data_IF_239303012863
#
_entry.id   IF_239303012863
#
_cell.length_a   1.000
_cell.length_b   1.000
_cell.length_c   1.000
_cell.angle_alpha   90.00
_cell.angle_beta   90.00
_cell.angle_gamma   90.00
#
_symmetry.space_group_name_H-M   'P 1'
#
loop_
_entity.id
_entity.type
_entity.pdbx_description
1 polymer ?
#
# COMPACT_ATOMS: atom_id res chain seq x y z
N UNK A 1 28.95 -5.82 20.36
CA UNK A 1 30.31 -5.50 19.85
C UNK A 1 29.99 -5.90 18.42
N UNK A 2 30.93 -4.75 17.78
CA UNK A 2 30.85 -4.65 16.12
C UNK A 2 30.61 -5.83 15.63
N UNK A 3 29.70 -6.57 14.84
CA UNK A 3 30.08 -7.07 13.96
C UNK A 3 30.46 -7.35 12.70
N UNK A 4 31.32 -7.76 12.19
CA UNK A 4 31.62 -7.10 10.81
C UNK A 4 30.19 -7.07 9.75
N UNK A 5 30.92 -6.59 8.39
CA UNK A 5 29.46 -5.99 7.80
C UNK A 5 28.96 -7.53 7.17
N UNK A 6 29.63 -8.25 7.08
CA UNK A 6 29.13 -9.42 5.79
C UNK A 6 28.60 -10.08 6.92
N UNK A 7 29.23 -10.06 8.22
CA UNK A 7 28.10 -11.15 9.26
C UNK A 7 27.20 -10.47 9.60
N UNK A 8 26.78 -9.41 9.76
CA UNK A 8 25.40 -8.70 9.94
C UNK A 8 24.63 -9.01 8.67
N UNK A 9 25.10 -9.08 7.40
CA UNK A 9 24.22 -9.05 5.86
C UNK A 9 23.93 -10.29 6.10
N UNK A 10 24.64 -11.53 6.69
CA UNK A 10 24.62 -12.80 6.55
C UNK A 10 23.09 -12.94 7.47
N UNK A 11 23.36 -12.15 8.81
CA UNK A 11 22.09 -12.50 9.78
C UNK A 11 20.88 -11.82 9.67
N UNK A 12 21.49 -11.16 8.69
CA UNK A 12 19.72 -10.28 7.61
C UNK A 12 19.30 -11.00 6.67
N UNK A 13 20.06 -11.32 6.33
CA UNK A 13 19.49 -12.17 5.41
C UNK A 13 18.92 -14.12 6.11
N UNK A 14 19.50 -14.43 7.06
CA UNK A 14 18.82 -15.55 8.10
C UNK A 14 17.47 -15.19 8.91
N UNK A 15 17.84 -13.94 9.13
CA UNK A 15 16.92 -13.46 9.90
C UNK A 15 15.14 -13.77 8.90
N UNK A 16 15.42 -12.84 7.92
CA UNK A 16 14.29 -12.80 7.07
C UNK A 16 14.12 -14.07 6.61
N UNK A 17 14.69 -15.29 6.41
CA UNK A 17 14.50 -16.62 5.75
C UNK A 17 13.38 -17.67 7.04
N UNK A 18 13.96 -17.31 8.38
CA UNK A 18 13.69 -17.78 9.64
C UNK A 18 12.31 -17.41 9.90
N UNK A 19 12.14 -16.03 9.88
CA UNK A 19 10.74 -15.03 9.89
C UNK A 19 9.79 -16.15 8.47
N UNK A 20 10.26 -15.89 7.72
CA UNK A 20 9.41 -16.11 6.34
C UNK A 20 8.86 -17.31 6.74
N UNK A 21 10.15 -18.33 7.38
CA UNK A 21 9.51 -19.77 7.54
C UNK A 21 8.39 -19.98 8.74
N UNK A 22 8.91 -19.52 9.54
CA UNK A 22 7.63 -19.42 10.85
C UNK A 22 6.25 -18.84 10.24
N UNK A 23 6.32 -17.90 9.84
CA UNK A 23 4.80 -17.06 9.93
C UNK A 23 4.44 -17.34 8.18
N UNK A 24 5.01 -17.80 7.63
CA UNK A 24 4.09 -17.99 6.48
C UNK A 24 4.20 -16.48 5.69
N UNK A 25 4.90 -15.64 5.46
CA UNK A 25 4.90 -14.18 4.96
C UNK A 25 6.21 -13.76 5.35
N UNK A 26 7.09 -12.81 4.60
CA UNK A 26 8.28 -12.46 4.38
C UNK A 26 7.72 -11.09 5.35
N UNK A 27 8.83 -10.59 6.33
CA UNK A 27 8.78 -9.95 7.04
C UNK A 27 8.93 -8.02 5.97
N UNK A 28 7.82 -7.15 6.10
CA UNK A 28 8.52 -5.95 5.52
C UNK A 28 8.57 -4.67 6.27
N UNK A 29 8.35 -4.92 7.41
CA UNK A 29 9.50 -4.20 8.28
C UNK A 29 10.53 -4.28 8.89
N UNK A 30 11.88 -3.28 9.17
CA UNK A 30 12.97 -3.98 10.07
C UNK A 30 12.98 -2.98 11.46
N UNK A 31 13.24 -3.92 12.67
CA UNK A 31 13.79 -3.23 13.62
C UNK A 31 14.90 -4.29 14.40
N UNK A 32 15.58 -3.52 14.86
CA UNK A 32 17.29 -4.14 15.46
C UNK A 32 17.15 -3.75 16.81
N UNK A 33 16.75 -2.80 17.32
CA UNK A 33 16.91 -1.88 18.25
C UNK A 33 18.33 -1.69 18.99
N UNK A 34 19.57 -2.27 18.83
CA UNK A 34 21.11 -2.61 19.06
C UNK A 34 21.25 -1.94 17.11
N UNK A 35 21.70 -1.12 16.44
CA UNK A 35 21.95 -0.92 15.27
C UNK A 35 23.32 -0.65 15.46
N UNK A 36 24.42 -0.97 14.14
CA UNK A 36 25.35 -1.03 14.34
C UNK A 36 25.27 0.32 12.56
N UNK A 37 26.51 1.27 12.69
CA UNK A 37 26.65 2.27 11.69
C UNK A 37 26.02 1.06 9.66
N UNK A 38 25.93 -0.32 9.80
CA UNK A 38 25.84 -0.88 8.70
C UNK A 38 24.81 -1.45 8.92
N UNK A 39 23.66 -1.51 9.87
CA UNK A 39 22.36 -1.67 9.87
C UNK A 39 21.39 -0.97 8.97
N UNK A 40 21.35 0.06 8.80
CA UNK A 40 20.93 0.81 7.90
C UNK A 40 20.76 0.66 6.63
N UNK A 41 22.20 1.26 5.36
CA UNK A 41 22.43 0.71 4.55
C UNK A 41 22.17 -0.54 4.11
N UNK A 42 22.69 -2.04 4.97
CA UNK A 42 22.59 -3.75 4.78
C UNK A 42 21.17 -3.93 4.35
N UNK A 43 20.25 -3.13 5.47
CA UNK A 43 18.65 -3.35 5.22
C UNK A 43 18.24 -2.76 3.93
N UNK A 44 18.68 -1.54 3.66
CA UNK A 44 18.32 -0.91 2.66
C UNK A 44 18.60 -2.26 1.19
N UNK A 45 19.95 -2.25 1.31
CA UNK A 45 20.18 -3.22 -0.09
C UNK A 45 19.55 -4.75 0.05
N UNK A 46 19.20 -5.08 0.89
CA UNK A 46 18.61 -6.60 0.59
C UNK A 46 17.40 -5.97 -0.37
N UNK A 47 16.81 -4.61 -0.11
CA UNK A 47 15.74 -4.67 -0.80
C UNK A 47 14.42 -4.92 -0.58
N UNK A 48 13.87 -5.67 0.09
CA UNK A 48 12.81 -6.15 0.20
C UNK A 48 12.15 -6.21 1.57
N UNK A 49 12.58 -4.80 2.27
CA UNK A 49 11.96 -4.63 2.90
C UNK A 49 11.12 -2.78 2.75
N UNK A 50 9.95 -2.29 3.48
CA UNK A 50 9.78 -1.62 3.31
C UNK A 50 9.48 -0.10 4.23
N UNK A 51 9.86 -0.33 5.38
CA UNK A 51 10.55 0.62 5.95
C UNK A 51 11.73 -0.09 7.77
N UNK A 52 12.20 0.86 8.01
CA UNK A 52 12.63 0.42 9.26
C UNK A 52 12.64 1.19 10.53
N UNK A 53 12.01 0.91 11.48
CA UNK A 53 12.05 1.64 12.56
C UNK A 53 13.08 1.67 14.08
N UNK A 54 14.86 1.59 12.99
CA UNK A 54 15.75 1.96 13.79
C UNK A 54 16.16 3.55 13.96
N UNK A 55 15.22 4.18 13.70
CA UNK A 55 15.11 5.63 14.14
C UNK A 55 14.54 6.04 15.31
N UNK A 56 14.75 7.26 16.21
CA UNK A 56 14.12 7.97 17.45
C UNK A 56 14.45 9.65 17.08
N UNK A 57 14.66 9.85 15.64
CA UNK A 57 15.31 10.82 15.96
C UNK A 57 13.89 12.08 15.15
N UNK A 58 12.71 11.65 14.73
CA UNK A 58 11.39 12.64 14.19
C UNK A 58 10.25 11.47 15.16
N UNK A 59 9.06 12.61 15.04
CA UNK A 59 7.71 12.21 15.28
C UNK A 59 6.97 11.32 14.05
N UNK A 60 7.14 12.14 12.97
CA UNK A 60 6.48 11.30 11.73
C UNK A 60 7.45 10.38 11.00
N UNK A 61 7.14 9.29 9.92
CA UNK A 61 7.64 8.65 9.00
C UNK A 61 8.60 10.04 7.98
N UNK A 62 9.68 9.39 7.89
CA UNK A 62 10.46 10.46 6.81
C UNK A 62 11.30 9.32 6.14
N UNK A 63 11.70 10.24 4.84
CA UNK A 63 12.39 9.49 4.12
C UNK A 63 14.02 9.32 4.12
N UNK A 64 14.89 8.54 4.33
CA UNK A 64 16.55 8.88 3.78
C UNK A 64 16.71 8.21 2.21
N UNK A 65 17.67 8.99 2.19
CA UNK A 65 18.66 8.54 0.63
C UNK A 65 19.76 7.25 1.08
N UNK A 66 19.96 6.54 -0.08
CA UNK A 66 20.94 5.89 0.19
C UNK A 66 21.23 4.52 -0.94
N UNK A 67 21.66 3.55 -0.55
CA UNK A 67 21.84 2.72 -1.97
C UNK A 67 21.46 2.26 -2.88
N UNK A 68 20.00 2.08 -2.52
CA UNK A 68 18.61 1.31 -3.39
C UNK A 68 17.67 2.38 -3.40
N UNK A 69 18.05 3.52 -3.18
CA UNK A 69 17.20 4.75 -3.76
C UNK A 69 16.82 5.54 -2.07
N UNK A 70 15.03 5.94 -2.63
CA UNK A 70 14.76 5.73 -1.28
C UNK A 70 14.39 4.97 -0.33
N UNK A 71 14.27 5.25 1.20
CA UNK A 71 13.87 4.09 1.83
C UNK A 71 12.90 4.96 2.90
N UNK A 72 11.98 4.40 3.63
CA UNK A 72 11.48 4.68 4.50
C UNK A 72 11.66 4.75 6.06
N UNK A 73 11.78 5.38 6.65
CA UNK A 73 11.91 5.08 8.49
C UNK A 73 10.52 5.63 8.94
N UNK A 74 9.92 4.55 10.15
CA UNK A 74 8.91 4.92 10.15
C UNK A 74 9.45 4.78 12.32
N UNK A 75 9.53 5.86 12.59
CA UNK A 75 10.48 6.22 14.55
C UNK A 75 9.57 5.22 15.09
N UNK A 76 10.74 4.99 16.37
CA UNK A 76 9.99 3.98 17.19
C UNK A 76 10.63 4.78 18.35
N UNK A 77 10.12 4.40 19.49
CA UNK A 77 10.05 4.85 20.71
C UNK A 77 10.61 4.09 22.17
N UNK A 78 11.36 4.34 22.79
CA UNK A 78 12.22 3.93 23.65
C UNK A 78 10.72 4.32 24.90
N UNK A 79 10.32 5.20 25.06
CA UNK A 79 9.69 6.11 26.64
C UNK A 79 8.45 5.34 26.23
N UNK A 80 7.24 5.59 25.79
CA UNK A 80 6.40 4.87 25.34
C UNK A 80 5.92 3.52 25.08
N UNK A 81 6.77 2.75 25.54
CA UNK A 81 7.26 0.96 26.16
C UNK A 81 6.98 0.21 26.94
N UNK A 82 6.56 -0.73 26.83
CA UNK A 82 6.74 -1.87 27.98
C UNK A 82 7.68 -2.28 29.10
N UNK A 83 8.93 -2.60 27.91
CA UNK A 83 10.54 -2.27 28.13
C UNK A 83 10.82 -1.39 29.70
N UNK A 84 10.11 -0.89 29.55
CA UNK A 84 9.74 0.19 31.08
C UNK A 84 9.55 -0.50 32.42
N UNK A 85 8.52 -1.70 32.08
CA UNK A 85 8.45 -2.58 33.16
C UNK A 85 9.64 -3.40 33.73
N UNK A 86 10.81 -3.66 32.58
CA UNK A 86 11.57 -4.55 33.41
C UNK A 86 12.93 -3.45 34.06
N UNK A 87 13.01 -2.55 34.06
CA UNK A 87 13.97 -1.41 34.21
C UNK A 87 14.04 -0.85 35.89
N UNK A 88 14.64 -0.80 36.79
CA UNK A 88 14.24 -0.05 38.02
C UNK A 88 13.82 0.68 38.18
N UNK A 89 13.89 2.00 37.14
CA UNK A 89 13.28 3.47 36.84
C UNK A 89 12.33 3.76 35.93
N UNK A 90 11.58 2.62 35.66
CA UNK A 90 10.23 2.33 34.90
C UNK A 90 8.80 1.89 35.87
N UNK A 91 8.15 2.05 35.23
CA UNK A 91 6.97 1.83 35.48
C UNK A 91 6.96 0.74 36.80
N UNK A 92 5.85 1.33 38.09
CA UNK A 92 5.74 0.48 38.91
C UNK A 92 4.56 -0.61 38.34
N UNK A 93 3.64 -0.18 37.99
CA UNK A 93 2.44 -1.25 37.07
C UNK A 93 1.71 -0.48 36.24
N UNK A 94 0.83 -1.05 36.27
CA UNK A 94 -0.03 -0.62 35.08
C UNK A 94 -0.99 0.59 34.84
N UNK A 95 -1.00 1.01 36.44
CA UNK A 95 -1.66 2.22 36.67
C UNK A 95 -0.95 3.77 35.98
N UNK A 96 0.44 3.28 35.94
CA UNK A 96 1.49 4.09 35.55
C UNK A 96 1.62 4.07 34.17
N UNK A 97 1.20 2.67 33.62
CA UNK A 97 1.63 2.59 31.92
C UNK A 97 0.49 3.42 31.68
N UNK A 98 -0.43 3.40 31.78
CA UNK A 98 -2.07 3.86 31.58
C UNK A 98 -1.95 5.49 31.67
N UNK A 99 -1.25 5.86 32.56
CA UNK A 99 -1.59 7.30 32.90
C UNK A 99 -0.83 8.20 31.93
N UNK A 100 0.91 7.27 31.52
CA UNK A 100 1.84 7.52 30.84
C UNK A 100 1.14 7.40 29.65
N UNK A 101 0.77 6.78 28.97
CA UNK A 101 0.46 6.51 27.41
C UNK A 101 -1.07 7.68 27.34
N UNK A 102 -1.84 7.81 28.69
CA UNK A 102 -2.96 8.60 28.35
C UNK A 102 -2.37 9.91 27.92
N UNK A 103 -1.59 10.43 28.86
CA UNK A 103 -1.26 11.90 28.96
C UNK A 103 -0.37 12.16 27.48
N UNK A 104 0.31 10.94 26.99
CA UNK A 104 1.08 11.43 25.54
C UNK A 104 -0.08 11.15 24.77
N UNK A 105 -1.10 10.75 24.83
CA UNK A 105 -2.18 10.72 23.93
C UNK A 105 -2.76 11.97 23.87
N UNK A 106 -3.04 12.57 24.50
CA UNK A 106 -4.05 13.73 25.36
C UNK A 106 -2.92 14.80 24.59
N UNK A 107 -2.15 14.94 24.75
CA UNK A 107 -1.34 16.30 24.14
C UNK A 107 -1.17 15.84 22.76
N UNK A 108 -0.65 14.71 22.08
CA UNK A 108 -0.50 14.74 20.78
C UNK A 108 -1.77 14.94 19.86
N UNK A 109 -3.17 14.38 20.87
CA UNK A 109 -4.19 14.58 20.31
C UNK A 109 -4.77 15.59 20.28
N UNK A 110 -4.38 16.87 20.94
CA UNK A 110 -4.61 18.56 21.23
C UNK A 110 -3.92 18.67 19.75
N UNK A 111 -2.81 18.42 19.89
CA UNK A 111 -1.68 18.79 18.87
C UNK A 111 -2.30 18.42 17.35
N UNK A 112 -2.89 17.38 17.36
CA UNK A 112 -3.35 16.55 16.27
C UNK A 112 -4.42 17.78 15.65
N UNK A 113 -5.17 18.84 16.27
CA UNK A 113 -6.04 19.55 15.55
C UNK A 113 -5.10 20.63 14.73
N UNK A 114 -3.85 20.48 14.35
CA UNK A 114 -3.57 21.50 13.26
C UNK A 114 -2.75 20.54 12.35
N UNK A 115 -1.77 19.61 12.76
CA UNK A 115 -0.74 18.50 12.20
C UNK A 115 -1.09 17.06 12.60
N UNK A 116 -0.86 16.39 11.66
CA UNK A 116 -1.02 15.16 12.10
C UNK A 116 0.18 14.74 12.97
N UNK A 117 -0.19 13.61 13.73
CA UNK A 117 0.69 12.94 15.20
C UNK A 117 0.64 11.55 15.07
N UNK A 118 1.84 10.79 15.44
CA UNK A 118 1.77 9.49 15.52
C UNK A 118 2.32 8.72 16.83
N UNK A 119 1.53 8.70 17.67
CA UNK A 119 1.98 7.72 19.30
C UNK A 119 2.58 6.03 18.60
N UNK A 120 3.31 6.44 18.99
CA UNK A 120 4.42 5.01 18.77
C UNK A 120 4.24 4.40 20.38
N UNK A 121 3.42 3.25 20.12
CA UNK A 121 3.62 2.05 21.35
C UNK A 121 4.66 0.68 21.35
N UNK A 122 5.55 0.94 22.00
CA UNK A 122 6.37 -0.30 22.05
C UNK A 122 5.90 -1.68 23.04
N UNK A 123 5.75 -2.57 21.98
CA UNK A 123 5.13 -3.66 23.57
C UNK A 123 6.12 -5.08 23.02
N UNK A 124 5.86 -6.21 24.02
CA UNK A 124 6.79 -7.28 23.98
C UNK A 124 5.75 -8.14 24.37
N UNK A 125 5.54 -9.41 23.82
CA UNK A 125 4.64 -10.41 24.41
C UNK A 125 4.73 -10.83 25.61
N UNK A 126 6.12 -10.85 26.19
CA UNK A 126 6.41 -11.94 27.81
C UNK A 126 6.14 -10.57 28.50
N UNK A 127 6.16 -9.16 28.11
CA UNK A 127 5.85 -7.88 29.32
C UNK A 127 4.11 -7.73 29.40
N UNK A 128 3.93 -6.74 28.11
CA UNK A 128 2.65 -6.52 28.19
C UNK A 128 1.69 -7.65 28.18
N UNK A 129 1.91 -8.83 28.12
CA UNK A 129 1.04 -9.83 28.06
C UNK A 129 0.79 -10.45 29.70
N UNK A 130 1.58 -10.13 30.61
CA UNK A 130 0.96 -10.39 32.25
C UNK A 130 -0.38 -9.81 32.60
N UNK A 131 -1.38 -10.44 33.19
CA UNK A 131 -2.85 -10.35 33.54
C UNK A 131 -2.97 -8.51 33.89
N UNK A 132 -2.07 -8.40 34.84
CA UNK A 132 -1.76 -6.88 35.29
C UNK A 132 -1.86 -5.85 34.29
N UNK A 133 -0.75 -6.14 33.45
CA UNK A 133 -0.10 -5.17 32.11
C UNK A 133 -1.14 -5.22 31.18
N UNK A 134 -1.56 -6.17 30.96
CA UNK A 134 -2.96 -6.71 29.45
C UNK A 134 -3.99 -5.54 30.07
N UNK A 135 -4.17 -5.85 31.57
CA UNK A 135 -5.61 -5.03 31.67
C UNK A 135 -5.61 -3.29 31.58
N UNK A 136 -3.99 -2.81 31.78
CA UNK A 136 -4.17 -1.62 31.69
C UNK A 136 -3.73 -1.14 30.08
N UNK A 137 -2.87 -1.68 29.56
CA UNK A 137 -3.35 -1.56 28.06
C UNK A 137 -4.70 -1.67 27.51
N UNK A 138 -5.55 -2.71 27.77
CA UNK A 138 -6.78 -2.76 27.22
C UNK A 138 -7.43 -1.44 27.38
N UNK A 139 -7.31 -1.08 29.02
CA UNK A 139 -7.94 0.76 28.98
C UNK A 139 -7.56 1.24 28.77
N UNK A 140 -6.25 1.57 28.13
CA UNK A 140 -5.95 2.67 26.91
C UNK A 140 -6.81 2.21 26.12
N UNK A 141 -6.82 1.53 24.96
CA UNK A 141 -7.33 0.97 23.85
C UNK A 141 -8.79 1.33 23.88
N UNK A 142 -9.46 1.19 25.03
CA UNK A 142 -10.93 2.01 25.16
C UNK A 142 -10.97 3.20 25.61
N UNK A 143 -10.45 3.87 25.63
CA UNK A 143 -9.90 5.18 26.03
C UNK A 143 -9.82 6.01 24.91
N UNK A 144 -9.00 5.33 24.22
CA UNK A 144 -8.50 6.30 22.77
C UNK A 144 -10.04 5.70 21.42
N UNK A 145 -10.56 4.39 21.55
CA UNK A 145 -11.55 4.08 20.91
C UNK A 145 -12.69 4.98 21.32
N UNK A 146 -12.94 6.13 22.27
CA UNK A 146 -13.47 6.98 22.60
C UNK A 146 -13.69 8.21 21.76
N UNK A 147 -12.36 8.66 21.00
CA UNK A 147 -11.96 9.52 20.13
C UNK A 147 -11.86 9.61 18.96
N UNK A 148 -12.89 10.67 18.59
CA UNK A 148 -12.86 10.92 16.91
C UNK A 148 -11.46 10.76 16.32
N UNK A 149 -10.95 10.79 15.27
CA UNK A 149 -9.84 11.43 14.48
C UNK A 149 -8.91 10.47 14.94
N UNK A 150 -9.29 9.05 15.72
CA UNK A 150 -7.88 8.07 16.12
C UNK A 150 -7.49 6.63 15.16
N UNK A 151 -6.77 6.53 14.36
CA UNK A 151 -6.23 5.67 13.36
C UNK A 151 -5.40 4.71 14.32
N UNK A 152 -5.73 3.23 14.81
CA UNK A 152 -5.27 2.23 15.49
C UNK A 152 -4.78 1.26 13.94
N UNK A 153 -3.39 1.30 14.12
CA UNK A 153 -2.50 1.31 12.81
C UNK A 153 -1.43 0.07 13.34
N UNK A 154 -1.51 -1.20 12.17
CA UNK A 154 0.28 -1.82 12.27
C UNK A 154 1.33 -0.51 12.15
N UNK A 155 2.19 -0.41 12.35
CA UNK A 155 3.22 -0.03 11.57
C UNK A 155 3.45 -0.03 10.16
N UNK A 156 3.18 -1.61 9.49
CA UNK A 156 3.07 -1.78 8.31
C UNK A 156 2.27 -1.10 7.24
N UNK A 157 1.20 -1.15 8.06
CA UNK A 157 -0.35 -0.20 7.57
C UNK A 157 0.21 1.65 7.65
N UNK A 158 0.48 2.08 8.76
CA UNK A 158 1.29 3.68 8.42
C UNK A 158 2.33 3.55 7.38
N UNK A 159 3.57 3.52 7.56
CA UNK A 159 4.27 2.90 6.39
C UNK A 159 3.57 2.66 5.03
N UNK A 160 2.69 1.89 4.87
CA UNK A 160 2.13 1.66 3.73
C UNK A 160 1.15 3.11 3.25
N UNK A 161 0.63 3.72 4.20
CA UNK A 161 -0.03 4.85 3.87
C UNK A 161 1.10 6.35 3.67
N UNK A 162 2.03 6.30 3.96
CA UNK A 162 3.11 7.38 3.79
C UNK A 162 3.81 7.05 2.98
N UNK A 163 3.89 5.86 1.83
CA UNK A 163 4.34 5.61 0.58
C UNK A 163 3.24 6.02 -0.58
N UNK A 164 2.33 5.78 -0.09
CA UNK A 164 0.99 6.16 -0.90
C UNK A 164 0.60 7.56 -1.24
N UNK A 165 0.78 8.33 -0.27
CA UNK A 165 0.41 9.86 -0.13
C UNK A 165 1.39 11.30 0.42
N UNK A 166 2.96 10.71 1.01
CA UNK A 166 4.27 11.45 1.19
C UNK A 166 4.96 10.94 -0.05
N UNK A 167 5.51 11.33 -1.03
CA UNK A 167 5.84 10.83 -1.82
C UNK A 167 7.81 11.15 -1.12
N UNK A 168 8.73 10.80 -1.63
CA UNK A 168 10.13 11.02 -1.17
C UNK A 168 10.15 12.36 -2.23
N UNK A 169 11.42 13.05 -1.05
CA UNK A 169 11.80 14.19 -1.88
C UNK A 169 12.05 13.90 -3.43
N UNK A 170 11.40 15.01 -4.16
CA UNK A 170 12.22 14.98 -5.97
C UNK A 170 10.69 13.89 -6.53
N UNK A 171 9.47 12.94 -5.68
CA UNK A 171 9.35 12.33 -6.10
C UNK A 171 9.48 10.96 -6.30
N UNK A 172 8.77 9.99 -6.95
CA UNK A 172 9.18 8.26 -7.41
C UNK A 172 9.94 8.73 -8.25
N UNK A 173 11.24 7.89 -8.46
CA UNK A 173 11.98 7.56 -9.55
C UNK A 173 12.35 6.08 -9.86
N UNK A 174 10.94 5.21 -10.28
CA UNK A 174 10.79 3.82 -10.44
C UNK A 174 12.48 3.15 -10.77
N UNK A 175 13.43 3.58 -11.57
CA UNK A 175 14.63 3.12 -11.82
C UNK A 175 15.42 3.12 -10.28
N UNK A 176 15.55 3.68 -9.21
CA UNK A 176 15.89 3.81 -8.19
C UNK A 176 15.41 2.92 -6.88
N UNK A 177 14.19 2.67 -7.24
CA UNK A 177 13.41 2.08 -6.30
C UNK A 177 14.26 0.83 -5.88
N UNK A 178 14.05 0.59 -4.58
CA UNK A 178 13.98 -1.31 -4.35
C UNK A 178 12.84 -1.83 -4.97
N UNK A 179 13.03 -3.58 -5.07
CA UNK A 179 12.00 -4.26 -5.22
C UNK A 179 10.85 -4.22 -4.46
N UNK A 180 10.82 -4.41 -3.16
CA UNK A 180 9.23 -4.29 -2.21
C UNK A 180 8.74 -2.77 -2.65
N UNK A 181 9.59 -1.59 -2.24
CA UNK A 181 9.07 -0.37 -3.02
C UNK A 181 8.33 0.23 -4.03
N UNK A 182 9.29 -0.60 -5.30
CA UNK A 182 8.32 -0.26 -6.72
C UNK A 182 7.21 -1.07 -6.37
N UNK A 183 7.17 -2.33 -6.29
CA UNK A 183 5.91 -3.31 -6.34
C UNK A 183 5.29 -2.95 -5.20
N UNK A 184 5.21 -2.03 -4.02
CA UNK A 184 3.67 -1.54 -2.93
C UNK A 184 3.72 -0.25 -3.71
N UNK A 185 4.43 0.24 -4.55
CA UNK A 185 3.58 1.85 -5.21
C UNK A 185 3.27 1.36 -6.83
N UNK A 186 3.84 0.08 -7.49
CA UNK A 186 3.37 0.05 -8.62
C UNK A 186 2.70 -1.30 -9.04
N UNK A 187 2.58 -1.85 -8.33
CA UNK A 187 2.27 -3.55 -8.33
C UNK A 187 0.20 -3.62 -8.57
N UNK A 188 -0.19 -1.89 -8.24
CA UNK A 188 -1.39 -2.03 -8.37
C UNK A 188 -1.94 -1.41 -9.72
N UNK A 189 -1.09 -0.83 -10.42
CA UNK A 189 -1.28 0.16 -11.45
C UNK A 189 -2.34 -1.06 -12.58
N UNK A 190 -2.25 -2.18 -12.73
CA UNK A 190 -3.02 -2.82 -13.58
C UNK A 190 -3.99 -3.58 -12.38
N UNK A 191 -5.27 -3.68 -12.22
CA UNK A 191 -5.93 -3.99 -11.28
C UNK A 191 -5.74 -5.57 -10.59
N UNK A 192 -5.57 -5.99 -9.45
CA UNK A 192 -4.93 -7.34 -8.87
C UNK A 192 -4.11 -7.98 -9.64
N UNK A 193 -3.11 -6.87 -10.20
CA UNK A 193 -2.07 -8.06 -11.76
C UNK A 193 -0.82 -7.49 -11.03
N UNK A 194 -0.26 -7.52 -10.32
CA UNK A 194 1.26 -7.02 -9.46
C UNK A 194 2.43 -7.97 -10.42
N UNK A 195 2.18 -9.06 -10.70
CA UNK A 195 2.72 -9.66 -11.17
C UNK A 195 3.37 -9.17 -13.17
N UNK A 196 2.70 -8.11 -13.54
CA UNK A 196 3.31 -7.26 -14.47
C UNK A 196 4.47 -6.50 -14.14
N UNK A 197 4.21 -5.31 -12.84
CA UNK A 197 4.76 -4.53 -12.30
C UNK A 197 6.49 -5.34 -12.03
N UNK A 198 5.79 -6.94 -11.69
CA UNK A 198 6.78 -7.73 -11.00
C UNK A 198 8.38 -7.59 -12.39
N UNK A 199 7.68 -8.26 -13.53
CA UNK A 199 8.06 -8.80 -14.46
C UNK A 199 8.87 -7.40 -15.43
N UNK A 200 8.06 -6.02 -15.19
CA UNK A 200 8.98 -5.08 -15.66
C UNK A 200 10.27 -4.83 -14.70
N UNK A 201 10.09 -5.08 -13.26
CA UNK A 201 11.40 -4.75 -12.52
C UNK A 201 12.74 -5.91 -12.79
N UNK A 202 12.29 -7.11 -12.47
CA UNK A 202 12.87 -8.44 -13.04
C UNK A 202 13.87 -7.89 -14.23
N UNK A 203 13.16 -7.23 -15.60
CA UNK A 203 13.34 -7.28 -16.79
C UNK A 203 14.62 -5.71 -16.63
N UNK A 204 14.79 -4.98 -15.55
CA UNK A 204 15.67 -4.20 -15.48
C UNK A 204 15.00 -3.30 -15.76
N UNK A 205 14.95 -2.22 -15.01
CA UNK A 205 14.39 -0.63 -14.92
C UNK A 205 15.59 0.11 -15.08
N UNK A 206 15.27 1.43 -16.60
CA UNK A 206 16.36 2.43 -16.85
C UNK A 206 15.50 3.78 -16.84
N UNK A 207 16.32 4.89 -16.83
CA UNK A 207 15.39 5.98 -16.93
C UNK A 207 14.63 6.32 -17.71
N UNK A 208 14.36 5.16 -18.81
CA UNK A 208 13.25 5.81 -19.71
C UNK A 208 11.68 5.25 -19.14
N UNK A 209 11.77 4.53 -17.91
CA UNK A 209 10.68 4.06 -17.15
C UNK A 209 10.37 5.11 -16.10
N UNK A 210 11.21 6.06 -15.80
CA UNK A 210 11.23 7.67 -14.65
C UNK A 210 9.94 8.01 -15.12
N UNK A 211 9.30 8.01 -16.36
CA UNK A 211 8.42 8.94 -16.59
C UNK A 211 7.10 8.07 -16.78
N UNK A 212 5.98 8.23 -16.16
CA UNK A 212 4.56 7.96 -16.59
C UNK A 212 4.38 7.15 -18.18
N UNK A 213 4.79 7.75 -18.76
CA UNK A 213 4.87 7.30 -20.42
C UNK A 213 5.75 5.85 -20.54
N UNK A 214 6.86 5.95 -20.16
CA UNK A 214 7.89 4.77 -20.02
C UNK A 214 7.90 3.54 -19.44
N UNK A 215 6.97 4.13 -18.18
CA UNK A 215 6.54 3.03 -17.48
C UNK A 215 5.22 2.15 -17.87
N UNK A 216 4.59 3.09 -18.32
CA UNK A 216 3.08 2.66 -19.02
C UNK A 216 3.37 1.74 -20.07
N UNK A 217 4.76 1.98 -20.79
CA UNK A 217 4.40 1.53 -22.36
C UNK A 217 5.44 -0.13 -22.29
N UNK A 218 6.30 -0.34 -20.74
CA UNK A 218 6.62 -1.38 -20.41
C UNK A 218 5.47 -2.05 -19.40
N UNK A 219 5.22 -1.31 -18.59
CA UNK A 219 3.75 -2.59 -18.19
C UNK A 219 3.02 -3.14 -19.23
N UNK A 220 2.71 -2.30 -20.78
CA UNK A 220 1.87 -2.88 -21.30
C UNK A 220 2.42 -4.13 -22.15
N UNK A 221 3.71 -3.60 -22.56
CA UNK A 221 4.85 -4.69 -23.11
C UNK A 221 4.45 -6.34 -22.65
N UNK A 222 4.78 -5.91 -21.16
CA UNK A 222 4.89 -7.44 -20.66
C UNK A 222 3.20 -7.37 -20.90
N UNK A 223 2.12 -6.89 -20.48
CA UNK A 223 0.90 -7.24 -20.60
C UNK A 223 0.58 -8.65 -22.07
N UNK A 224 0.63 -7.65 -23.28
CA UNK A 224 0.68 -8.01 -24.51
C UNK A 224 1.35 -9.32 -25.07
N UNK A 225 2.08 -9.06 -24.49
CA UNK A 225 3.35 -10.04 -24.63
C UNK A 225 2.74 -11.43 -23.91
N UNK A 226 2.15 -11.36 -22.66
CA UNK A 226 2.26 -12.59 -22.06
C UNK A 226 0.58 -13.56 -22.72
N UNK A 227 0.74 -14.66 -22.05
CA UNK A 227 -0.31 -15.82 -22.34
C UNK A 227 -1.71 -15.50 -23.31
N UNK A 228 -2.75 -15.18 -23.66
CA UNK A 228 -4.23 -15.08 -24.13
C UNK A 228 -4.74 -15.52 -22.33
N UNK A 229 -4.72 -16.73 -21.34
CA UNK A 229 -5.03 -16.93 -20.37
C UNK A 229 -5.03 -15.84 -19.30
N UNK A 230 -3.13 -15.34 -19.44
CA UNK A 230 -3.15 -14.33 -17.91
C UNK A 230 -3.55 -12.79 -18.50
N UNK A 231 -3.64 -12.48 -19.93
CA UNK A 231 -4.64 -11.42 -20.29
C UNK A 231 -5.52 -11.94 -19.58
N UNK A 232 -6.37 -12.70 -20.15
CA UNK A 232 -8.02 -12.62 -19.62
C UNK A 232 -8.15 -12.63 -18.27
N UNK A 233 -7.33 -13.59 -17.39
CA UNK A 233 -7.28 -13.21 -16.16
C UNK A 233 -7.01 -11.78 -15.33
N UNK A 234 -6.30 -11.11 -16.20
CA UNK A 234 -6.14 -9.37 -15.80
C UNK A 234 -7.23 -8.82 -16.06
N UNK A 235 -7.81 -8.82 -17.58
CA UNK A 235 -9.24 -8.28 -17.70
C UNK A 235 -10.43 -8.79 -16.34
N UNK A 236 -10.46 -10.08 -15.99
CA UNK A 236 -11.63 -10.46 -15.33
C UNK A 236 -10.95 -9.67 -13.86
N UNK A 237 -10.28 -9.63 -13.40
CA UNK A 237 -9.40 -9.14 -12.39
C UNK A 237 -10.71 -7.58 -12.07
N UNK A 238 -10.98 -6.90 -13.40
CA UNK A 238 -11.13 -5.62 -13.20
C UNK A 238 -12.58 -5.92 -12.29
N UNK A 239 -12.42 -4.69 -11.70
CA UNK A 239 -14.78 -4.96 -10.92
C UNK A 239 -15.45 -3.97 -12.14
N UNK A 240 -16.82 -4.72 -12.22
CA UNK A 240 -17.75 -4.36 -13.25
C UNK A 240 -18.05 -2.84 -12.85
N UNK A 241 -18.32 -1.87 -13.65
CA UNK A 241 -19.01 -0.25 -13.15
C UNK A 241 -20.11 -0.80 -13.02
N UNK A 242 -20.38 -0.14 -11.81
CA UNK A 242 -22.02 0.23 -10.64
C UNK A 242 -21.97 -0.90 -10.73
N UNK A 243 -21.01 -2.64 -10.17
CA UNK A 243 -21.84 -3.43 -9.74
C UNK A 243 -21.55 -4.22 -8.50
N UNK A 244 -22.01 -5.29 -7.88
CA UNK A 244 -21.86 -5.97 -6.82
C UNK A 244 -20.71 -5.31 -6.19
N UNK A 245 -19.45 -5.38 -6.33
CA UNK A 245 -18.43 -4.92 -5.49
C UNK A 245 -18.27 -3.38 -5.02
N UNK A 246 -18.78 -2.48 -6.20
CA UNK A 246 -19.22 -1.12 -6.11
C UNK A 246 -20.37 -1.07 -5.14
N UNK A 247 -21.51 -1.29 -4.86
CA UNK A 247 -22.57 -2.02 -3.85
C UNK A 247 -21.85 -2.10 -2.82
N UNK A 248 -21.11 -3.58 -2.42
CA UNK A 248 -20.50 -3.81 -1.47
C UNK A 248 -19.57 -3.20 -0.47
N UNK A 249 -19.06 -1.28 -1.48
CA UNK A 249 -18.18 -1.22 -1.10
C UNK A 249 -16.39 -1.71 -1.23
N UNK A 250 -16.53 -2.49 -1.91
CA UNK A 250 -14.84 -3.86 -1.76
C UNK A 250 -14.21 -3.41 -2.80
N UNK A 251 -14.35 -2.06 -3.32
CA UNK A 251 -13.76 -1.49 -4.71
C UNK A 251 -12.38 -1.50 -4.15
N UNK A 252 -11.13 -1.55 -5.21
CA UNK A 252 -10.08 -1.01 -4.66
C UNK A 252 -9.99 0.78 -4.60
N UNK A 253 -9.15 1.45 -3.59
CA UNK A 253 -9.11 2.73 -3.65
C UNK A 253 -8.68 3.52 -5.11
N UNK A 254 -8.51 2.97 -6.18
CA UNK A 254 -8.37 3.41 -7.29
C UNK A 254 -9.60 3.52 -8.09
N UNK A 255 -10.37 2.14 -7.88
CA UNK A 255 -11.16 2.09 -8.75
C UNK A 255 -12.58 2.96 -8.19
N UNK A 256 -12.64 3.10 -6.49
CA UNK A 256 -13.57 3.72 -6.06
C UNK A 256 -13.18 5.53 -6.29
N UNK A 257 -12.39 5.92 -6.56
CA UNK A 257 -12.23 7.12 -6.89
C UNK A 257 -12.75 7.71 -8.37
N UNK A 258 -12.12 6.39 -9.24
CA UNK A 258 -12.68 6.21 -10.71
C UNK A 258 -14.02 6.23 -10.99
N UNK A 259 -14.63 5.71 -10.39
CA UNK A 259 -16.54 5.18 -10.34
C UNK A 259 -17.14 6.99 -9.78
N UNK A 260 -16.22 7.20 -8.76
CA UNK A 260 -17.01 8.05 -8.23
C UNK A 260 -16.72 9.30 -9.34
N UNK A 261 -15.38 9.71 -10.26
CA UNK A 261 -15.41 11.07 -11.02
C UNK A 261 -16.25 10.65 -12.24
N UNK A 262 -17.02 9.81 -12.14
CA UNK A 262 -17.66 9.27 -13.65
C UNK A 262 -19.34 9.37 -12.81
N UNK A 263 -19.52 10.07 -11.23
CA UNK A 263 -21.05 9.96 -10.85
C UNK A 263 -21.51 8.75 -10.95
N UNK A 264 -20.89 7.43 -11.25
CA UNK A 264 -21.22 6.02 -10.70
C UNK A 264 -22.14 5.67 -9.05
N UNK A 265 -21.34 6.23 -8.15
CA UNK A 265 -21.70 6.61 -7.09
C UNK A 265 -23.39 6.78 -6.80
N UNK A 266 -23.72 7.96 -7.96
CA UNK A 266 -25.24 8.23 -7.69
C UNK A 266 -26.16 8.02 -8.61
N UNK A 267 -26.37 6.94 -8.84
CA UNK A 267 -26.86 6.16 -10.16
C UNK A 267 -28.27 6.49 -9.93
N UNK A 268 -29.41 7.02 -10.41
CA UNK A 268 -30.72 6.65 -10.35
C UNK A 268 -31.51 4.83 -10.20
N UNK A 269 -32.38 4.85 -9.92
CA UNK A 269 -32.53 2.97 -9.71
C UNK A 269 -32.77 2.66 -11.67
N UNK A 270 -33.46 3.88 -12.09
CA UNK A 270 -33.24 3.27 -13.59
C UNK A 270 -31.85 2.77 -14.26
N UNK A 271 -31.44 4.03 -14.08
CA UNK A 271 -29.57 3.99 -14.67
C UNK A 271 -28.99 2.66 -14.02
N UNK A 272 -28.89 2.67 -12.24
CA UNK A 272 -28.70 1.39 -12.05
C UNK A 272 -28.71 -0.12 -12.96
N UNK A 273 -30.24 -0.14 -13.13
CA UNK A 273 -31.01 -1.26 -13.37
C UNK A 273 -30.58 -1.34 -15.21
N UNK A 274 -29.95 -0.46 -15.99
CA UNK A 274 -29.90 0.02 -17.22
C UNK A 274 -28.04 -0.34 -17.13
N UNK A 275 -27.09 -0.54 -16.54
CA UNK A 275 -25.87 -0.52 -16.00
C UNK A 275 -25.88 -1.89 -16.21
N UNK A 276 -26.81 -2.91 -15.21
CA UNK A 276 -27.10 -4.20 -14.71
C UNK A 276 -27.24 -5.33 -15.60
N UNK A 277 -28.49 -4.23 -16.99
CA UNK A 277 -28.18 -5.29 -18.02
C UNK A 277 -27.46 -5.41 -18.91
N UNK A 278 -27.00 -4.11 -19.08
CA UNK A 278 -25.35 -4.39 -19.99
C UNK A 278 -24.37 -5.03 -19.48
N UNK A 279 -24.12 -5.33 -18.25
CA UNK A 279 -23.00 -5.96 -17.56
C UNK A 279 -23.48 -7.44 -17.91
N UNK A 280 -24.72 -7.48 -17.92
CA UNK A 280 -25.11 -8.70 -17.96
C UNK A 280 -24.68 -9.43 -19.53
N UNK A 281 -25.51 -8.83 -20.44
CA UNK A 281 -25.14 -9.11 -21.67
C UNK A 281 -24.06 -8.82 -22.30
N UNK A 282 -23.08 -8.31 -22.25
CA UNK A 282 -21.43 -8.00 -22.15
C UNK A 282 -20.78 -9.14 -21.76
N UNK A 283 -21.23 -9.58 -20.65
CA UNK A 283 -20.73 -10.53 -19.57
C UNK A 283 -21.27 -12.13 -20.86
N UNK A 284 -22.58 -12.03 -20.93
CA UNK A 284 -22.86 -13.51 -21.51
C UNK A 284 -22.13 -13.35 -23.27
N UNK A 285 -21.78 -12.42 -24.01
CA UNK A 285 -21.38 -12.10 -25.15
C UNK A 285 -20.18 -12.65 -25.38
N UNK A 286 -19.09 -12.00 -24.32
CA UNK A 286 -17.42 -11.38 -24.55
C UNK A 286 -17.08 -12.45 -23.34
N UNK A 287 -18.13 -13.05 -22.32
CA UNK A 287 -17.73 -13.81 -21.40
C UNK A 287 -16.37 -13.28 -20.10
N UNK A 288 -16.34 -11.63 -20.13
CA UNK A 288 -15.53 -10.90 -18.91
C UNK A 288 -16.14 -9.49 -19.24
N UNK A 289 -15.67 -8.83 -18.12
CA UNK A 289 -16.47 -7.50 -17.52
C UNK A 289 -16.04 -6.17 -18.82
N UNK A 290 -17.06 -5.40 -18.39
CA UNK A 290 -16.76 -4.07 -19.42
C UNK A 290 -15.77 -3.53 -18.81
N UNK A 291 -14.58 -2.68 -19.21
CA UNK A 291 -13.83 -2.24 -19.02
C UNK A 291 -13.52 -0.71 -19.74
N UNK A 292 -13.66 0.56 -19.47
CA UNK A 292 -13.37 1.10 -19.72
C UNK A 292 -12.59 2.35 -19.09
N UNK A 293 -11.66 3.29 -19.58
CA UNK A 293 -11.11 4.16 -18.66
C UNK A 293 -12.61 4.78 -18.43
N UNK A 294 -12.48 5.54 -17.15
CA UNK A 294 -14.35 6.75 -17.24
C UNK A 294 -13.62 7.43 -16.59
N UNK A 295 -12.19 8.06 -16.28
CA UNK A 295 -12.17 9.48 -15.22
C UNK A 295 -12.64 10.23 -16.63
N UNK A 296 -12.81 11.35 -16.37
CA UNK A 296 -13.61 12.54 -16.78
C UNK A 296 -14.66 12.78 -17.95
N UNK A 297 -15.11 11.20 -18.02
CA UNK A 297 -16.36 10.62 -19.27
C UNK A 297 -17.49 11.01 -18.37
N UNK A 298 -18.81 10.99 -19.00
CA UNK A 298 -19.94 11.26 -18.61
C UNK A 298 -20.91 10.00 -19.04
N UNK A 299 -21.77 10.13 -17.72
CA UNK A 299 -22.12 8.32 -17.84
C UNK A 299 -22.81 8.19 -19.55
N UNK A 300 -23.52 9.58 -20.00
CA UNK A 300 -23.77 9.19 -21.51
C UNK A 300 -22.57 8.34 -22.44
N UNK A 301 -21.25 9.09 -22.03
CA UNK A 301 -20.45 8.56 -22.76
C UNK A 301 -20.17 7.12 -22.67
N UNK A 302 -20.46 6.62 -21.93
CA UNK A 302 -20.23 5.32 -20.85
C UNK A 302 -21.16 4.52 -21.51
N UNK A 303 -22.26 4.70 -21.38
CA UNK A 303 -23.68 4.11 -21.88
C UNK A 303 -23.01 4.29 -23.05
N UNK A 304 -22.89 5.21 -24.04
CA UNK A 304 -23.08 4.72 -25.63
C UNK A 304 -21.65 3.88 -26.04
N UNK A 305 -20.83 3.77 -25.19
CA UNK A 305 -19.49 2.91 -25.85
C UNK A 305 -19.87 1.85 -25.52
N UNK A 306 -20.94 1.32 -23.92
CA UNK A 306 -21.75 -0.20 -24.00
C UNK A 306 -22.31 -0.42 -25.27
N UNK A 307 -23.14 0.43 -25.58
CA UNK A 307 -24.23 0.07 -27.00
C UNK A 307 -22.84 -0.37 -28.21
N UNK A 308 -22.08 0.66 -28.42
CA UNK A 308 -21.34 0.69 -29.89
C UNK A 308 -20.52 -0.62 -29.25
N UNK A 309 -20.07 -1.25 -28.32
CA UNK A 309 -19.14 -2.37 -28.31
C UNK A 309 -19.32 -3.14 -28.23
N UNK A 310 -21.22 -3.41 -28.00
CA UNK A 310 -21.56 -4.87 -27.61
C UNK A 310 -21.91 -5.59 -29.20
N UNK A 311 -21.85 -4.56 -30.20
CA UNK A 311 -21.61 -4.61 -31.73
C UNK A 311 -20.41 -4.99 -31.71
N UNK A 312 -19.37 -5.29 -31.31
CA UNK A 312 -17.97 -5.64 -31.85
C UNK A 312 -17.87 -7.35 -31.71
N UNK A 313 -16.68 -8.10 -32.38
CA UNK A 313 -16.99 -9.61 -32.22
C UNK A 313 -16.04 -9.31 -31.33
N UNK A 314 -15.64 -10.94 -30.76
CA UNK A 314 -15.18 -11.21 -29.44
C UNK A 314 -13.30 -10.91 -29.81
N UNK A 315 -12.95 -11.29 -30.49
CA UNK A 315 -11.60 -10.68 -30.72
C UNK A 315 -11.16 -9.18 -30.93
N UNK A 316 -11.77 -8.56 -31.38
CA UNK A 316 -11.80 -7.19 -31.52
C UNK A 316 -12.41 -6.26 -30.09
N UNK A 317 -13.13 -6.91 -29.28
CA UNK A 317 -13.18 -6.29 -28.01
C UNK A 317 -12.41 -6.89 -27.07
N UNK A 318 -12.13 -7.73 -26.94
CA UNK A 318 -11.09 -8.42 -26.12
C UNK A 318 -9.55 -7.45 -26.09
N UNK A 319 -9.43 -6.89 -28.01
CA UNK A 319 -8.06 -5.94 -27.87
C UNK A 319 -8.27 -4.23 -27.30
N UNK A 320 -9.74 -3.94 -27.60
CA UNK A 320 -10.33 -2.80 -27.09
C UNK A 320 -10.00 -2.94 -25.76
N UNK A 321 -10.68 -4.25 -24.67
CA UNK A 321 -10.71 -4.30 -23.45
C UNK A 321 -8.81 -3.93 -22.64
N UNK A 322 -8.26 -4.46 -23.32
CA UNK A 322 -6.53 -4.21 -23.24
C UNK A 322 -6.41 -2.86 -23.09
N UNK A 323 -6.68 -2.37 -24.28
CA UNK A 323 -6.55 -1.17 -24.96
C UNK A 323 -7.44 -0.13 -23.94
N UNK A 324 -8.40 -0.43 -23.41
CA UNK A 324 -8.92 0.36 -22.05
C UNK A 324 -8.28 0.48 -20.76
N UNK A 325 -7.73 -0.89 -21.02
CA UNK A 325 -6.85 -1.19 -19.73
C UNK A 325 -5.32 -0.07 -19.58
N UNK A 326 -4.63 -0.17 -20.70
CA UNK A 326 -4.11 1.06 -21.28
C UNK A 326 -4.32 2.32 -20.77
N UNK A 327 -5.53 2.44 -21.07
CA UNK A 327 -5.71 4.04 -20.73
C UNK A 327 -5.90 4.18 -19.28
N UNK A 328 -6.54 3.14 -18.43
CA UNK A 328 -6.65 3.32 -17.47
C UNK A 328 -5.18 3.51 -16.57
N UNK A 329 -4.32 2.60 -17.03
CA UNK A 329 -3.14 2.60 -16.17
C UNK A 329 -2.02 3.55 -16.33
N UNK A 330 -2.36 4.09 -17.34
CA UNK A 330 -1.57 5.41 -17.98
C UNK A 330 -2.35 6.64 -17.05
N UNK A 331 -3.45 6.79 -17.25
CA UNK A 331 -4.00 8.06 -15.92
C UNK A 331 -3.62 7.52 -14.50
N UNK A 332 -3.83 6.23 -14.40
CA UNK A 332 -2.79 6.25 -12.36
C UNK A 332 -1.90 6.58 -12.65
N UNK A 333 -0.82 6.46 -13.57
CA UNK A 333 0.49 6.51 -13.33
C UNK A 333 1.11 8.00 -13.75
N UNK A 334 0.42 8.93 -14.48
CA UNK A 334 -0.07 10.30 -14.27
C UNK A 334 0.07 10.95 -13.10
N UNK A 335 -1.28 9.96 -12.16
CA UNK A 335 -1.25 10.71 -10.73
C UNK A 335 0.44 10.37 -9.42
N UNK A 336 0.74 8.74 -9.68
CA UNK A 336 1.65 8.64 -9.03
C UNK A 336 3.31 9.00 -9.56
N UNK A 337 3.56 9.50 -10.77
CA UNK A 337 4.48 10.06 -11.03
C UNK A 337 4.47 11.87 -11.46
N UNK A 338 5.68 12.35 -11.48
CA UNK A 338 5.94 13.84 -11.82
C UNK A 338 5.53 14.04 -13.10
N UNK A 339 5.03 14.98 -13.94
CA UNK A 339 4.74 14.99 -15.33
C UNK A 339 6.30 15.45 -16.16
#
# INVERSE_FOLDING_TARGET
KDVAAEDERAHIREAVRLQTEVAGTRPLGFYQGRSSENTTPLVMEEGGFLYSADSYADELPYWIEGPKGPFLMVPYTLDANDMRFSIPAGFGGGDEFFAYLKDSFDLLYAEGATAPRMLSIGLHNRLVGRPGRAAALARFLDYIAGHERVWVARRLDIARHWIAHHPPPGGYVPSRLSQALFLERFGGVIEHSPWIAQAVFDAGLTPAQDTAAGLHAALMAVLRAAPQARQQAVINAHPDLAGKLAAAKLLTADSTQEQASAGLDRLTAEEKARFTALNAAYMEKFGFVFIMAIRGAAKEQILAAFTRRLDNTPEAEFAEALDQIGRISRLRLEQMLPA
#
